data_IF_115285735220
#
_entry.id   IF_115285735220
#
_cell.length_a   1.000
_cell.length_b   1.000
_cell.length_c   1.000
_cell.angle_alpha   90.00
_cell.angle_beta   90.00
_cell.angle_gamma   90.00
#
_symmetry.space_group_name_H-M   'P 1'
#
loop_
_entity.id
_entity.type
_entity.pdbx_description
1 polymer ?
#
# COMPACT_ATOMS: atom_id res chain seq x y z
N UNK A 1 24.60 64.78 -18.13
CA UNK A 1 23.85 64.91 -19.63
C UNK A 1 22.81 63.63 -19.06
N UNK A 2 21.27 64.46 -18.31
CA UNK A 2 20.72 65.21 -18.77
C UNK A 2 19.73 64.20 -19.49
N UNK A 3 18.27 64.04 -19.12
CA UNK A 3 17.04 64.00 -19.75
C UNK A 3 15.98 63.35 -19.08
N UNK A 4 15.76 63.71 -17.78
CA UNK A 4 13.98 63.36 -17.32
C UNK A 4 12.95 63.46 -18.67
N UNK A 5 12.34 62.62 -18.72
CA UNK A 5 10.97 63.43 -18.67
C UNK A 5 9.49 62.43 -17.94
N UNK A 6 8.76 63.30 -17.63
CA UNK A 6 7.66 62.99 -16.44
C UNK A 6 6.29 62.89 -17.52
N UNK A 7 5.50 61.80 -16.87
CA UNK A 7 4.11 61.77 -17.60
C UNK A 7 3.42 61.58 -16.53
N UNK A 8 2.52 62.65 -16.09
CA UNK A 8 1.09 62.51 -15.42
C UNK A 8 0.21 61.56 -15.05
N UNK A 9 -0.17 61.46 -13.86
CA UNK A 9 -1.28 61.05 -13.21
C UNK A 9 -2.55 60.95 -14.12
N UNK A 10 -3.58 60.02 -13.90
CA UNK A 10 -4.78 60.06 -13.90
C UNK A 10 -5.24 59.70 -12.80
N UNK A 11 -6.20 60.21 -11.37
CA UNK A 11 -6.83 59.76 -10.46
C UNK A 11 -8.17 59.51 -11.26
N UNK A 12 -8.59 57.94 -10.77
CA UNK A 12 -10.45 58.28 -10.64
C UNK A 12 -10.98 58.10 -9.43
N UNK A 13 -12.11 58.03 -9.30
CA UNK A 13 -12.54 58.46 -7.91
C UNK A 13 -13.20 56.91 -7.52
N UNK A 14 -12.94 56.54 -6.29
CA UNK A 14 -13.97 55.79 -5.71
C UNK A 14 -14.49 54.86 -6.22
N UNK A 15 -14.81 53.79 -6.12
CA UNK A 15 -15.86 52.55 -5.61
C UNK A 15 -15.51 52.20 -4.86
N UNK A 16 -16.47 52.34 -3.95
CA UNK A 16 -16.29 51.77 -1.99
C UNK A 16 -17.25 50.73 -2.24
N UNK A 17 -17.08 49.11 -2.71
CA UNK A 17 -17.46 48.32 -2.84
C UNK A 17 -17.29 48.10 -0.73
N UNK A 18 -18.38 48.10 -0.12
CA UNK A 18 -18.48 47.00 1.16
C UNK A 18 -19.22 45.76 1.06
N UNK A 19 -17.63 44.81 0.80
CA UNK A 19 -17.76 43.56 0.80
C UNK A 19 -17.89 42.96 2.45
N UNK A 20 -18.88 43.14 2.49
CA UNK A 20 -19.57 42.69 4.10
C UNK A 20 -19.90 41.09 4.13
N UNK A 21 -19.27 40.42 3.64
CA UNK A 21 -19.40 38.78 3.66
C UNK A 21 -18.18 38.25 4.00
N UNK A 22 -17.17 38.98 3.47
CA UNK A 22 -15.59 38.67 3.67
C UNK A 22 -15.18 38.39 5.37
N UNK A 23 -15.78 38.83 6.31
CA UNK A 23 -15.65 38.67 8.12
C UNK A 23 -15.74 37.53 8.29
N UNK A 24 -16.89 36.81 7.99
CA UNK A 24 -17.43 35.71 7.98
C UNK A 24 -16.87 34.19 7.86
N UNK A 25 -16.63 34.52 6.65
CA UNK A 25 -15.37 33.25 5.48
C UNK A 25 -14.49 33.17 6.32
N UNK A 26 -13.50 34.24 6.99
CA UNK A 26 -12.17 34.92 7.60
C UNK A 26 -12.10 33.71 8.38
N UNK A 27 -13.48 34.20 9.44
CA UNK A 27 -13.41 33.07 10.52
C UNK A 27 -13.56 32.03 10.59
N UNK A 28 -14.81 31.42 9.95
CA UNK A 28 -14.86 30.04 9.19
C UNK A 28 -13.56 29.18 8.99
N UNK A 29 -12.65 30.36 8.07
CA UNK A 29 -11.17 29.26 7.67
C UNK A 29 -9.76 29.69 8.85
N UNK A 30 -10.36 30.87 10.00
CA UNK A 30 -9.68 31.09 10.96
C UNK A 30 -10.04 29.89 12.44
N UNK A 31 -11.29 29.74 12.05
CA UNK A 31 -11.45 28.50 12.58
C UNK A 31 -11.18 27.51 12.97
N UNK A 32 -11.12 26.62 11.39
CA UNK A 32 -10.79 25.76 10.81
C UNK A 32 -9.16 25.23 10.79
N UNK A 33 -8.34 26.40 10.80
CA UNK A 33 -6.53 26.32 10.50
C UNK A 33 -6.28 26.46 12.53
N UNK A 34 -7.11 26.76 13.31
CA UNK A 34 -7.07 26.62 14.86
C UNK A 34 -7.66 25.40 15.32
N UNK A 35 -8.14 24.61 14.39
CA UNK A 35 -8.70 23.45 14.85
C UNK A 35 -8.23 22.48 14.50
N UNK A 36 -7.33 22.57 12.97
CA UNK A 36 -6.15 21.92 12.13
C UNK A 36 -4.79 21.96 13.29
N UNK A 37 -4.69 23.10 13.85
CA UNK A 37 -3.15 23.75 14.75
C UNK A 37 -3.51 22.79 16.55
N UNK A 38 -4.65 22.72 16.50
CA UNK A 38 -4.89 22.26 18.01
C UNK A 38 -5.05 20.85 17.77
N UNK A 39 -5.70 20.02 16.65
CA UNK A 39 -4.86 18.62 16.25
C UNK A 39 -3.67 18.52 17.10
N UNK A 40 -3.28 18.02 18.71
CA UNK A 40 -1.92 17.37 18.52
C UNK A 40 -1.48 16.34 17.21
N UNK A 41 -0.44 16.17 16.26
CA UNK A 41 -0.48 15.32 16.14
C UNK A 41 0.49 14.45 16.85
N UNK A 42 -0.26 12.89 16.97
CA UNK A 42 -0.36 12.19 17.55
C UNK A 42 1.13 11.63 17.43
N UNK A 43 2.33 11.71 17.85
CA UNK A 43 3.40 11.29 17.07
C UNK A 43 3.94 9.94 17.00
N UNK A 44 4.07 9.93 15.61
CA UNK A 44 4.35 8.38 14.91
C UNK A 44 5.58 7.67 15.46
N UNK A 45 5.27 6.41 16.09
CA UNK A 45 6.57 5.98 16.40
C UNK A 45 6.56 4.97 14.92
N UNK A 46 7.64 5.29 14.34
CA UNK A 46 8.57 4.59 13.38
C UNK A 46 8.81 3.16 13.26
N UNK A 47 8.70 2.67 14.83
CA UNK A 47 8.81 1.22 14.84
C UNK A 47 7.68 0.25 15.39
N UNK A 48 6.91 1.10 15.20
CA UNK A 48 5.30 0.31 15.48
C UNK A 48 4.33 0.02 14.29
N UNK A 49 3.90 -1.32 13.87
CA UNK A 49 3.29 -1.84 12.87
C UNK A 49 1.55 -2.22 13.88
N UNK A 50 0.91 -1.76 13.07
CA UNK A 50 -0.32 -2.45 13.48
C UNK A 50 -1.27 -3.25 11.77
N UNK A 51 -1.30 -4.40 12.15
CA UNK A 51 -1.96 -5.66 11.77
C UNK A 51 -3.36 -5.89 11.71
N UNK A 52 -4.79 -5.57 10.49
CA UNK A 52 -5.73 -5.78 10.83
C UNK A 52 -6.68 -6.93 10.12
N UNK A 53 -6.28 -8.00 10.48
CA UNK A 53 -6.64 -8.99 9.57
C UNK A 53 -5.64 -10.04 9.74
N UNK A 54 -5.95 -11.70 10.92
CA UNK A 54 -5.05 -12.26 11.45
C UNK A 54 -5.41 -13.76 10.31
N UNK A 55 -5.59 -13.85 9.02
CA UNK A 55 -6.44 -15.00 8.26
C UNK A 55 -4.73 -14.95 7.82
N UNK A 56 -4.56 -15.92 6.63
CA UNK A 56 -3.59 -16.56 6.01
C UNK A 56 -2.23 -15.36 5.83
N UNK A 57 -3.44 -14.31 5.01
CA UNK A 57 -2.34 -13.04 4.70
C UNK A 57 -1.95 -12.79 5.68
N UNK A 58 -2.27 -12.11 6.63
CA UNK A 58 -2.06 -11.33 7.63
C UNK A 58 -1.13 -11.94 8.28
N UNK A 59 -1.47 -13.19 8.90
CA UNK A 59 -0.32 -14.38 9.98
C UNK A 59 1.03 -14.26 9.00
N UNK A 60 1.11 -14.24 7.95
CA UNK A 60 2.12 -14.99 6.92
C UNK A 60 2.66 -13.35 6.94
N UNK A 61 2.61 -12.38 6.64
CA UNK A 61 2.79 -11.09 6.85
C UNK A 61 3.21 -10.53 8.10
N UNK A 62 2.57 -10.94 8.85
CA UNK A 62 3.22 -10.77 10.24
C UNK A 62 4.27 -10.99 10.73
N UNK A 63 4.73 -12.25 10.34
CA UNK A 63 5.59 -13.12 10.64
C UNK A 63 7.14 -12.71 9.66
N UNK A 64 6.62 -12.50 8.57
CA UNK A 64 7.59 -12.00 7.30
C UNK A 64 8.24 -10.38 8.17
N UNK A 65 7.22 -9.87 8.70
CA UNK A 65 7.79 -8.56 9.32
C UNK A 65 8.56 -8.60 10.75
N UNK A 66 7.93 -9.65 11.63
CA UNK A 66 8.94 -10.12 12.49
C UNK A 66 10.15 -10.47 11.87
N UNK A 67 10.49 -11.30 11.36
CA UNK A 67 11.97 -11.80 10.88
C UNK A 67 12.58 -10.72 10.27
N UNK A 68 12.10 -9.62 9.75
CA UNK A 68 12.85 -8.89 9.08
C UNK A 68 13.30 -8.02 9.88
N UNK A 69 13.13 -7.70 11.44
CA UNK A 69 13.83 -6.95 12.25
C UNK A 69 13.37 -5.28 12.31
N UNK A 70 12.46 -4.63 10.92
CA UNK A 70 11.88 -3.58 10.61
C UNK A 70 11.42 -2.80 11.74
N UNK A 71 10.12 -3.45 12.64
CA UNK A 71 9.65 -2.94 13.83
C UNK A 71 10.11 -3.53 15.46
N UNK A 72 9.69 -2.70 16.07
CA UNK A 72 10.12 -3.07 17.63
C UNK A 72 8.71 -3.34 18.39
N UNK A 73 7.52 -2.76 17.70
CA UNK A 73 6.01 -3.01 18.52
C UNK A 73 5.50 -3.70 17.66
N UNK A 74 4.66 -4.73 17.26
CA UNK A 74 3.30 -4.92 16.46
C UNK A 74 2.08 -5.68 17.14
N UNK A 75 0.69 -4.74 16.77
CA UNK A 75 -0.16 -5.47 17.53
C UNK A 75 -0.94 -6.16 16.26
N UNK A 76 -1.45 -7.01 16.50
CA UNK A 76 -3.08 -7.62 15.92
C UNK A 76 -3.84 -7.58 16.22
N UNK A 77 -4.76 -7.70 15.13
CA UNK A 77 -5.74 -7.18 15.77
C UNK A 77 -7.18 -8.06 14.33
N UNK A 78 -7.91 -8.51 15.15
CA UNK A 78 -9.10 -9.51 14.21
C UNK A 78 -10.41 -9.18 14.83
N UNK A 79 -11.42 -9.82 13.96
CA UNK A 79 -12.73 -9.82 14.50
C UNK A 79 -12.89 -10.93 15.54
N UNK A 80 -12.16 -11.99 15.20
CA UNK A 80 -12.13 -13.40 16.01
C UNK A 80 -10.92 -13.17 16.92
N UNK A 81 -11.02 -12.41 18.40
CA UNK A 81 -9.86 -12.15 18.92
C UNK A 81 -9.17 -13.61 19.51
N UNK A 82 -9.92 -14.55 19.52
CA UNK A 82 -8.92 -15.65 19.40
C UNK A 82 -7.63 -16.02 19.15
N UNK A 83 -8.21 -15.52 17.58
CA UNK A 83 -7.20 -16.07 16.19
C UNK A 83 -6.57 -14.84 16.82
N UNK A 84 -6.78 -13.53 17.14
CA UNK A 84 -5.42 -12.45 17.05
C UNK A 84 -4.71 -12.77 17.85
N UNK A 85 -4.94 -13.37 19.29
CA UNK A 85 -4.36 -13.91 20.53
C UNK A 85 -3.30 -15.21 19.86
N UNK A 86 -3.72 -16.19 19.39
CA UNK A 86 -3.04 -17.08 18.95
C UNK A 86 -2.30 -16.84 17.65
N UNK A 87 -2.06 -16.34 16.69
CA UNK A 87 -1.47 -15.77 15.72
C UNK A 87 -0.10 -14.91 16.72
N UNK A 88 -0.61 -14.39 17.47
CA UNK A 88 -0.06 -13.44 18.48
C UNK A 88 1.28 -14.17 19.08
N UNK A 89 0.63 -15.40 20.16
CA UNK A 89 0.95 -16.19 20.95
C UNK A 89 2.18 -17.05 19.63
N UNK A 90 1.90 -17.91 18.53
CA UNK A 90 2.39 -18.18 18.11
C UNK A 90 4.11 -17.60 17.15
N UNK A 91 3.34 -16.31 16.47
CA UNK A 91 4.74 -15.88 15.95
C UNK A 91 5.90 -15.62 17.23
N UNK A 92 5.21 -14.85 18.34
CA UNK A 92 6.42 -14.78 19.30
C UNK A 92 6.83 -15.28 19.59
N UNK A 93 6.51 -17.14 19.92
CA UNK A 93 7.66 -18.46 20.02
C UNK A 93 8.99 -18.08 19.18
N UNK A 94 8.74 -17.13 17.82
CA UNK A 94 10.09 -17.22 17.04
C UNK A 94 10.68 -16.42 17.91
N UNK A 95 10.38 -15.50 18.43
CA UNK A 95 11.11 -14.21 19.07
C UNK A 95 12.57 -14.47 19.56
N UNK A 96 12.88 -15.25 20.29
CA UNK A 96 14.15 -16.57 20.76
C UNK A 96 15.16 -16.55 19.19
N UNK A 97 14.70 -16.42 18.15
CA UNK A 97 15.70 -16.79 16.93
C UNK A 97 15.50 -15.47 15.83
N UNK A 98 15.68 -14.39 16.36
CA UNK A 98 14.99 -13.18 15.77
C UNK A 98 15.03 -11.78 16.30
N UNK A 99 14.82 -10.81 16.36
CA UNK A 99 14.94 -9.54 16.53
C UNK A 99 13.96 -9.07 17.88
N UNK A 100 14.10 -8.52 18.99
CA UNK A 100 13.53 -8.31 19.85
C UNK A 100 12.40 -6.92 19.22
N UNK A 101 11.06 -8.12 19.32
CA UNK A 101 9.70 -7.35 19.08
C UNK A 101 8.88 -7.57 20.25
N UNK A 102 7.85 -6.59 20.40
CA UNK A 102 6.87 -6.64 21.59
C UNK A 102 5.85 -7.03 20.48
N UNK A 103 5.69 -8.33 20.58
CA UNK A 103 3.89 -8.79 19.62
C UNK A 103 2.93 -9.21 20.35
N UNK A 104 1.46 -8.44 19.90
CA UNK A 104 0.14 -8.82 20.98
C UNK A 104 -0.96 -8.10 20.27
N UNK A 105 -2.25 -9.21 20.61
CA UNK A 105 -3.33 -8.96 20.07
C UNK A 105 -3.88 -7.82 20.81
N UNK A 106 -4.33 -7.12 19.93
CA UNK A 106 -5.14 -5.35 20.80
C UNK A 106 -5.85 -5.50 20.11
N UNK A 107 -6.33 -3.81 19.99
CA UNK A 107 -7.41 -3.35 19.53
C UNK A 107 -7.07 -1.76 18.96
N UNK A 108 -8.36 -1.20 18.03
CA UNK A 108 -8.25 -0.04 17.51
C UNK A 108 -7.28 1.03 18.31
N UNK A 109 -7.43 1.05 19.33
CA UNK A 109 -7.08 1.94 20.09
C UNK A 109 -5.32 1.67 20.42
N UNK A 110 -5.06 0.77 20.64
CA UNK A 110 -3.16 0.46 20.00
C UNK A 110 -2.73 0.86 18.92
N UNK A 111 -3.69 1.48 17.59
CA UNK A 111 -3.05 1.97 16.31
C UNK A 111 -2.56 3.35 16.40
N UNK A 112 -3.23 3.84 17.42
CA UNK A 112 -2.89 6.06 17.23
C UNK A 112 -1.05 5.69 16.82
N UNK A 113 -0.29 5.51 17.46
CA UNK A 113 0.65 5.66 16.92
C UNK A 113 1.24 4.94 16.12
N UNK A 114 1.11 3.56 15.42
CA UNK A 114 1.39 3.15 14.72
C UNK A 114 2.23 3.87 13.40
N UNK A 115 3.18 3.66 13.04
CA UNK A 115 3.71 4.05 11.60
C UNK A 115 3.34 3.50 10.45
N UNK A 116 2.85 2.39 10.41
CA UNK A 116 1.83 1.44 8.97
C UNK A 116 1.19 0.86 9.84
N UNK A 117 -0.29 0.90 8.94
CA UNK A 117 -1.83 0.34 9.66
C UNK A 117 -1.95 -0.57 8.23
N UNK A 118 -1.67 -2.07 8.36
CA UNK A 118 -1.91 -2.78 7.22
C UNK A 118 -3.30 -3.45 7.71
N UNK A 119 -4.23 -3.75 6.39
CA UNK A 119 -5.74 -4.36 5.99
C UNK A 119 -5.13 -5.29 5.11
N UNK A 120 -5.52 -6.44 5.59
CA UNK A 120 -5.51 -7.86 5.23
C UNK A 120 -6.86 -8.36 5.47
N UNK A 121 -7.56 -7.82 6.29
CA UNK A 121 -9.10 -8.15 6.52
C UNK A 121 -9.72 -8.14 5.01
N UNK A 122 -10.77 -9.15 5.11
CA UNK A 122 -11.30 -9.53 3.91
C UNK A 122 -11.72 -10.74 4.11
N UNK A 123 -12.86 -10.73 2.98
CA UNK A 123 -13.23 -12.02 2.74
C UNK A 123 -12.83 -12.89 1.60
N UNK A 124 -12.67 -14.18 1.51
CA UNK A 124 -11.94 -14.76 0.16
C UNK A 124 -13.62 -15.09 -1.00
N UNK A 125 -13.56 -15.12 -1.91
CA UNK A 125 -14.57 -15.97 -3.01
C UNK A 125 -14.78 -16.54 -2.93
N UNK A 126 -16.20 -16.88 -3.03
CA UNK A 126 -16.56 -18.70 -2.98
C UNK A 126 -16.82 -19.13 -4.27
N UNK A 127 -17.09 -20.36 -4.48
CA UNK A 127 -17.07 -21.18 -5.66
C UNK A 127 -17.87 -20.26 -6.82
N UNK A 128 -19.18 -19.74 -5.93
CA UNK A 128 -20.44 -19.49 -7.01
C UNK A 128 -20.97 -17.68 -6.92
N UNK A 129 -19.66 -17.46 -6.41
CA UNK A 129 -19.48 -15.12 -5.81
C UNK A 129 -19.22 -15.57 -7.70
N UNK A 130 -19.94 -14.15 -7.65
CA UNK A 130 -18.80 -12.86 -8.91
C UNK A 130 -17.74 -12.20 -7.55
N UNK A 131 -17.06 -11.83 -8.89
CA UNK A 131 -16.50 -10.85 -8.25
C UNK A 131 -16.68 -9.66 -7.88
N UNK A 132 -18.08 -9.08 -8.38
CA UNK A 132 -19.16 -7.91 -7.98
C UNK A 132 -19.94 -7.99 -6.62
N UNK A 133 -20.32 -9.78 -6.12
CA UNK A 133 -20.28 -10.15 -4.96
C UNK A 133 -19.07 -9.77 -4.35
N UNK A 134 -17.92 -10.02 -4.27
CA UNK A 134 -16.81 -10.41 -3.12
C UNK A 134 -16.19 -8.70 -3.57
N UNK A 135 -16.74 -7.75 -4.23
CA UNK A 135 -16.19 -6.20 -4.42
C UNK A 135 -17.31 -5.72 -2.79
N UNK A 136 -18.51 -5.91 -2.91
CA UNK A 136 -19.30 -5.40 -2.15
C UNK A 136 -18.90 -5.75 -1.08
N UNK A 137 -19.43 -7.46 -0.65
CA UNK A 137 -19.03 -7.79 0.56
C UNK A 137 -17.46 -7.38 1.35
N UNK A 138 -16.95 -7.23 0.66
CA UNK A 138 -15.41 -6.36 1.21
C UNK A 138 -15.36 -5.11 1.39
N UNK A 139 -16.32 -4.24 0.70
CA UNK A 139 -16.47 -2.60 0.74
C UNK A 139 -17.49 -2.85 2.21
N UNK A 140 -18.46 -3.62 2.21
CA UNK A 140 -19.51 -3.87 3.27
C UNK A 140 -18.37 -3.84 5.10
N UNK A 141 -17.12 -4.58 4.82
CA UNK A 141 -16.21 -4.85 5.92
C UNK A 141 -15.90 -3.62 6.30
N UNK A 142 -15.04 -2.83 4.79
CA UNK A 142 -14.63 -1.83 5.03
C UNK A 142 -15.38 -0.76 5.53
N UNK A 143 -16.46 -0.60 5.09
CA UNK A 143 -17.17 0.62 5.75
C UNK A 143 -16.94 0.08 7.27
N UNK A 144 -16.86 -0.89 7.62
CA UNK A 144 -16.62 -0.97 9.58
C UNK A 144 -15.46 -0.99 10.04
N UNK A 145 -14.16 -1.40 9.38
CA UNK A 145 -13.19 -0.96 9.74
C UNK A 145 -12.53 0.69 9.95
N UNK A 146 -13.03 0.77 8.46
CA UNK A 146 -11.83 2.31 8.23
C UNK A 146 -12.44 3.44 8.96
N UNK A 147 -13.51 3.60 9.39
CA UNK A 147 -14.05 4.35 10.04
C UNK A 147 -13.26 4.17 11.39
N UNK A 148 -13.43 3.34 11.94
CA UNK A 148 -12.82 2.96 13.32
C UNK A 148 -11.14 3.44 13.81
N UNK A 149 -10.76 2.85 11.72
CA UNK A 149 -9.10 3.60 11.95
C UNK A 149 -9.36 5.36 12.24
N UNK A 150 -9.90 5.56 11.33
CA UNK A 150 -10.56 7.27 11.27
C UNK A 150 -10.58 8.08 12.79
N UNK A 151 -10.83 7.56 13.35
CA UNK A 151 -11.48 8.28 14.82
C UNK A 151 -10.71 8.03 15.65
N UNK A 152 -9.76 7.45 15.51
CA UNK A 152 -8.28 7.47 16.15
C UNK A 152 -7.20 8.55 16.00
N UNK A 153 -7.73 8.98 14.65
CA UNK A 153 -6.63 10.26 14.33
C UNK A 153 -5.07 10.33 13.74
N UNK A 154 -4.66 8.24 13.65
CA UNK A 154 -3.28 7.91 13.30
C UNK A 154 -2.65 8.90 12.47
N UNK A 155 -1.31 9.29 12.69
CA UNK A 155 -0.61 10.26 11.73
C UNK A 155 0.28 9.05 10.78
N UNK A 156 -0.37 7.79 11.09
CA UNK A 156 0.82 6.75 10.11
C UNK A 156 -0.01 6.67 8.57
N UNK A 157 0.52 5.69 8.38
CA UNK A 157 0.48 5.32 6.47
C UNK A 157 -0.69 4.15 6.64
N UNK A 158 -1.61 4.18 5.94
CA UNK A 158 -2.61 3.09 5.69
C UNK A 158 -2.43 2.30 4.82
N UNK A 159 -1.93 0.71 4.85
CA UNK A 159 -1.53 -0.06 3.28
C UNK A 159 -2.41 -1.07 3.49
N UNK A 160 -3.49 -0.98 2.29
CA UNK A 160 -4.51 -2.02 1.73
C UNK A 160 -3.52 -3.19 1.40
N UNK A 161 -3.99 -4.37 1.52
CA UNK A 161 -3.34 -5.28 1.08
C UNK A 161 -4.70 -6.40 0.81
N UNK A 162 -6.08 -6.61 1.18
CA UNK A 162 -7.54 -7.11 1.09
C UNK A 162 -8.04 -7.07 -0.83
N UNK A 163 -8.18 -7.53 -1.21
CA UNK A 163 -8.73 -7.86 -2.73
C UNK A 163 -9.90 -7.59 -2.24
N UNK A 164 -11.07 -6.88 -3.75
CA UNK A 164 -9.67 -6.37 -4.80
C UNK A 164 -9.09 -5.25 -4.73
N UNK A 165 -7.95 -5.21 -4.29
CA UNK A 165 -7.08 -4.06 -3.66
C UNK A 165 -7.06 -2.68 -4.14
N UNK A 166 -7.05 -2.06 -5.72
CA UNK A 166 -7.39 -1.38 -5.93
C UNK A 166 -8.36 -0.25 -5.72
N UNK A 167 -9.61 -0.83 -5.64
CA UNK A 167 -10.53 -0.73 -5.28
C UNK A 167 -11.34 -0.48 -3.94
N UNK A 168 -10.78 -0.98 -3.24
CA UNK A 168 -10.27 -1.06 -1.82
C UNK A 168 -9.66 -0.44 -1.11
N UNK A 169 -8.59 0.33 -1.76
CA UNK A 169 -7.58 1.07 -1.62
C UNK A 169 -8.36 2.52 -1.97
N UNK A 170 -9.42 2.57 -3.07
CA UNK A 170 -9.84 3.85 -3.20
C UNK A 170 -10.70 4.29 -1.97
N UNK A 171 -11.57 2.67 -1.95
CA UNK A 171 -12.84 2.97 -0.69
C UNK A 171 -12.20 3.56 0.75
N UNK A 172 -11.05 2.66 1.23
CA UNK A 172 -9.74 3.11 2.09
C UNK A 172 -9.84 4.82 2.32
N UNK A 173 -9.59 5.20 1.65
CA UNK A 173 -9.01 7.05 1.10
C UNK A 173 -10.35 7.66 1.17
N UNK A 174 -11.71 6.86 0.39
CA UNK A 174 -12.94 7.69 0.60
C UNK A 174 -13.14 7.93 2.29
N UNK A 175 -13.31 6.68 2.56
CA UNK A 175 -13.87 6.45 4.27
C UNK A 175 -13.13 6.73 4.90
N UNK A 176 -11.70 7.00 4.63
CA UNK A 176 -10.94 7.66 5.88
C UNK A 176 -11.10 9.01 6.10
N UNK A 177 -11.07 9.56 4.72
CA UNK A 177 -10.27 11.02 5.14
C UNK A 177 -9.20 11.63 5.34
N UNK A 178 -8.32 10.57 5.46
CA UNK A 178 -6.57 10.76 4.84
C UNK A 178 -6.34 11.10 3.77
N UNK A 179 -5.11 11.99 4.04
CA UNK A 179 -4.80 12.69 2.48
C UNK A 179 -4.10 11.48 1.42
N UNK A 180 -4.47 11.34 0.32
CA UNK A 180 -3.89 10.95 -0.41
C UNK A 180 -2.56 9.80 -0.75
N UNK A 181 -1.13 11.02 -0.32
CA UNK A 181 -0.29 10.25 0.13
C UNK A 181 -0.08 9.55 1.59
N UNK A 182 -1.06 9.09 2.74
CA UNK A 182 -0.91 8.29 3.34
C UNK A 182 -1.82 6.90 3.05
N UNK A 183 -2.56 7.07 1.78
CA UNK A 183 -3.10 5.78 1.77
C UNK A 183 -2.77 4.54 0.51
N UNK A 184 -2.39 3.87 0.50
CA UNK A 184 -1.45 2.84 -0.01
C UNK A 184 -2.31 1.48 -0.32
N UNK A 185 -2.70 1.43 -1.64
CA UNK A 185 -2.58 -0.38 -1.95
C UNK A 185 -0.92 -1.21 -2.37
N UNK A 186 -1.02 -2.36 -1.55
CA UNK A 186 0.08 -3.33 -2.15
C UNK A 186 0.15 -3.44 -3.89
N UNK A 187 -0.84 -3.09 -4.38
CA UNK A 187 -0.59 -2.78 -6.29
C UNK A 187 -0.30 -4.42 -6.53
N UNK A 188 0.24 -3.92 -7.57
CA UNK A 188 0.95 -4.93 -8.54
C UNK A 188 3.11 -5.20 -7.81
N UNK A 189 3.13 -4.82 -6.75
CA UNK A 189 4.31 -5.05 -6.06
C UNK A 189 4.01 -6.66 -6.15
N UNK A 190 3.54 -7.44 -6.08
CA UNK A 190 3.58 -8.97 -5.97
C UNK A 190 3.89 -9.54 -7.50
N UNK A 191 2.96 -8.90 -8.32
CA UNK A 191 3.06 -9.37 -9.70
C UNK A 191 4.61 -9.01 -10.44
N UNK A 192 4.89 -7.90 -10.06
CA UNK A 192 6.16 -7.54 -10.27
C UNK A 192 7.39 -8.65 -9.77
N UNK A 193 7.22 -9.26 -8.72
CA UNK A 193 8.03 -10.04 -7.95
C UNK A 193 7.86 -11.48 -8.95
N UNK A 194 6.49 -11.81 -9.67
CA UNK A 194 6.61 -12.61 -10.64
C UNK A 194 7.07 -12.64 -11.35
N UNK A 195 6.85 -11.63 -11.96
CA UNK A 195 7.71 -11.27 -13.33
C UNK A 195 8.99 -11.50 -13.16
N UNK A 196 9.61 -10.48 -12.52
CA UNK A 196 11.56 -10.83 -11.60
C UNK A 196 11.91 -12.43 -12.34
N UNK A 197 10.84 -13.53 -10.97
CA UNK A 197 11.07 -14.44 -11.20
C UNK A 197 11.27 -15.17 -12.20
N UNK A 198 9.80 -15.17 -13.06
CA UNK A 198 9.77 -15.95 -14.24
C UNK A 198 10.84 -15.47 -14.90
N UNK A 199 11.32 -14.04 -15.24
CA UNK A 199 12.37 -13.74 -16.40
C UNK A 199 13.77 -14.47 -15.86
N UNK A 200 13.67 -14.24 -14.27
CA UNK A 200 15.42 -14.96 -13.80
C UNK A 200 15.44 -16.40 -13.99
N UNK A 201 14.64 -17.54 -14.00
CA UNK A 201 14.56 -18.53 -14.55
C UNK A 201 14.46 -18.55 -15.85
N UNK A 202 13.66 -17.88 -16.79
CA UNK A 202 14.04 -18.17 -18.25
C UNK A 202 15.41 -17.49 -18.61
N UNK A 203 16.17 -16.82 -18.29
CA UNK A 203 17.08 -16.24 -18.65
C UNK A 203 18.40 -17.16 -18.03
N UNK A 204 18.39 -18.00 -16.37
CA UNK A 204 19.27 -18.68 -15.75
C UNK A 204 20.02 -17.39 -15.08
N UNK A 205 19.33 -16.53 -14.66
CA UNK A 205 19.64 -15.08 -13.58
C UNK A 205 19.20 -15.10 -12.63
N UNK A 206 20.08 -14.51 -11.23
CA UNK A 206 19.27 -14.16 -10.40
C UNK A 206 17.89 -12.74 -10.16
N UNK A 207 17.20 -13.40 -10.05
CA UNK A 207 15.92 -12.67 -10.39
C UNK A 207 15.87 -11.03 -9.40
N UNK A 208 16.60 -11.06 -8.73
CA UNK A 208 17.28 -9.76 -7.91
C UNK A 208 17.77 -9.02 -9.43
N UNK A 209 18.64 -9.44 -9.95
CA UNK A 209 19.61 -8.42 -11.07
C UNK A 209 18.18 -8.19 -12.24
N UNK A 210 17.18 -8.77 -12.41
CA UNK A 210 15.99 -7.81 -13.21
C UNK A 210 15.68 -6.70 -12.60
N UNK A 211 15.05 -6.03 -13.55
CA UNK A 211 14.44 -4.77 -13.42
C UNK A 211 13.16 -4.79 -14.45
N UNK A 212 12.41 -5.08 -13.93
CA UNK A 212 11.20 -5.10 -14.91
C UNK A 212 9.92 -4.51 -14.07
N UNK A 213 8.77 -4.35 -14.29
CA UNK A 213 7.86 -4.12 -13.59
C UNK A 213 6.26 -4.78 -14.20
N UNK A 214 5.49 -4.83 -13.66
CA UNK A 214 3.92 -4.79 -13.69
C UNK A 214 3.51 -3.83 -13.16
N UNK A 215 2.28 -2.89 -14.27
CA UNK A 215 1.60 -1.55 -14.10
C UNK A 215 0.06 -1.59 -14.08
N UNK A 216 -0.56 -0.66 -13.91
CA UNK A 216 -1.88 -0.84 -13.81
C UNK A 216 -3.14 -1.81 -12.98
N UNK A 217 -4.06 -2.04 -13.02
CA UNK A 217 -4.52 -2.32 -11.70
C UNK A 217 -4.24 -3.82 -11.73
N UNK A 218 -4.18 -4.48 -10.16
CA UNK A 218 -3.91 -5.73 -9.57
C UNK A 218 -5.26 -6.80 -10.24
N UNK A 219 -4.56 -7.20 -11.08
CA UNK A 219 -5.47 -8.35 -11.87
C UNK A 219 -5.25 -9.00 -12.78
N UNK A 220 -6.62 -9.09 -13.90
CA UNK A 220 -5.98 -9.86 -15.21
C UNK A 220 -6.01 -8.25 -16.37
N UNK A 221 -5.90 -7.19 -15.74
CA UNK A 221 -6.13 -5.89 -16.40
C UNK A 221 -4.41 -5.44 -16.64
N UNK A 222 -3.68 -6.26 -15.68
CA UNK A 222 -2.47 -5.64 -15.62
C UNK A 222 -1.37 -5.76 -16.84
N UNK A 223 -0.21 -5.08 -16.99
CA UNK A 223 0.51 -4.68 -17.83
C UNK A 223 1.78 -5.00 -17.59
N UNK A 224 2.68 -6.05 -18.41
CA UNK A 224 3.94 -5.94 -18.42
C UNK A 224 4.62 -5.02 -19.28
N UNK A 225 5.65 -4.08 -18.04
CA UNK A 225 6.23 -3.08 -18.42
C UNK A 225 7.50 -3.23 -19.54
N UNK A 226 7.53 -3.66 -21.06
CA UNK A 226 8.62 -4.53 -21.72
C UNK A 226 9.43 -3.23 -22.16
N UNK A 227 9.20 -2.40 -22.04
CA UNK A 227 10.33 -1.49 -22.65
C UNK A 227 11.30 -0.55 -21.91
N UNK A 228 10.68 -1.11 -20.46
CA UNK A 228 11.59 -0.01 -19.24
C UNK A 228 12.37 -2.16 -18.40
N UNK A 229 11.81 -2.70 -19.05
CA UNK A 229 12.49 -4.02 -18.62
C UNK A 229 14.13 -4.21 -18.80
N UNK A 230 14.85 -4.50 -17.84
CA UNK A 230 16.23 -4.43 -18.09
C UNK A 230 17.18 -5.77 -17.20
N UNK A 231 18.23 -6.05 -17.42
CA UNK A 231 18.71 -7.06 -16.84
C UNK A 231 20.17 -6.71 -16.59
N UNK A 232 20.11 -6.18 -15.09
CA UNK A 232 22.07 -5.52 -15.22
C UNK A 232 21.95 -3.98 -15.80
N UNK A 233 20.94 -3.21 -16.21
CA UNK A 233 20.66 -2.55 -16.90
C UNK A 233 21.45 -2.55 -18.60
N UNK A 234 20.63 -4.08 -18.96
CA UNK A 234 21.21 -4.33 -20.44
C UNK A 234 19.55 -4.45 -21.19
N UNK A 235 19.20 -3.78 -21.59
CA UNK A 235 17.73 -3.88 -22.50
C UNK A 235 17.31 -5.54 -22.42
N UNK A 236 16.35 -5.93 -21.90
CA UNK A 236 15.68 -6.89 -21.81
C UNK A 236 15.65 -7.66 -23.69
N UNK A 237 15.40 -7.48 -24.54
CA UNK A 237 16.01 -8.13 -25.83
C UNK A 237 17.19 -8.27 -25.92
N UNK A 238 18.34 -6.97 -25.73
CA UNK A 238 19.45 -7.54 -26.03
C UNK A 238 19.96 -8.71 -25.16
N UNK A 239 19.80 -8.36 -24.27
CA UNK A 239 20.43 -9.56 -22.91
C UNK A 239 19.59 -11.26 -23.30
N UNK A 240 18.37 -11.20 -23.50
CA UNK A 240 17.97 -12.22 -24.15
C UNK A 240 18.50 -13.14 -25.71
N UNK A 241 18.71 -12.05 -26.32
CA UNK A 241 19.95 -12.25 -27.01
C UNK A 241 21.09 -12.71 -26.98
N UNK A 242 21.94 -12.30 -26.12
CA UNK A 242 23.38 -12.42 -25.83
C UNK A 242 22.91 -14.24 -25.25
N UNK A 243 22.08 -14.26 -24.39
CA UNK A 243 21.74 -16.03 -23.74
C UNK A 243 21.17 -16.84 -24.91
N UNK A 244 20.67 -16.40 -26.15
CA UNK A 244 20.87 -17.60 -27.57
C UNK A 244 19.07 -17.28 -27.10
N UNK A 245 18.35 -16.81 -27.14
CA UNK A 245 17.01 -16.70 -27.26
C UNK A 245 16.11 -15.30 -27.74
N UNK A 246 16.05 -15.82 -29.39
CA UNK A 246 15.36 -14.96 -29.88
C UNK A 246 14.31 -14.98 -30.29
N UNK A 247 13.55 -15.83 -30.12
CA UNK A 247 12.12 -14.87 -30.15
C UNK A 247 11.54 -14.50 -28.59
N UNK A 248 11.15 -13.05 -28.78
CA UNK A 248 11.38 -11.97 -27.48
C UNK A 248 9.58 -11.89 -27.50
N UNK A 249 8.62 -12.15 -28.99
CA UNK A 249 7.32 -11.96 -28.47
C UNK A 249 6.86 -13.41 -27.91
N UNK A 250 7.23 -14.86 -28.51
CA UNK A 250 6.59 -15.90 -27.75
C UNK A 250 7.03 -16.05 -26.40
N UNK A 251 7.91 -15.39 -26.11
CA UNK A 251 8.74 -15.29 -24.89
C UNK A 251 7.94 -14.56 -23.84
N UNK A 252 7.72 -13.04 -24.00
CA UNK A 252 7.07 -12.04 -23.47
C UNK A 252 5.38 -12.57 -23.10
N UNK A 253 4.92 -12.85 -24.39
CA UNK A 253 3.29 -13.03 -23.96
C UNK A 253 3.54 -14.25 -22.84
N UNK A 254 4.29 -15.28 -23.08
CA UNK A 254 3.90 -16.48 -22.22
C UNK A 254 4.33 -16.46 -20.96
N UNK A 255 5.76 -15.51 -20.58
CA UNK A 255 5.94 -14.93 -19.14
C UNK A 255 4.72 -13.89 -18.57
N UNK A 256 4.27 -13.13 -19.42
CA UNK A 256 3.21 -12.28 -18.70
C UNK A 256 2.02 -13.61 -18.46
N UNK A 257 1.66 -13.83 -19.39
CA UNK A 257 0.47 -15.22 -19.07
C UNK A 257 0.30 -15.66 -17.50
N UNK A 258 2.01 -15.83 -17.53
CA UNK A 258 2.30 -17.13 -16.18
C UNK A 258 2.25 -16.40 -14.91
N UNK A 259 2.14 -15.04 -15.39
CA UNK A 259 2.63 -14.27 -14.25
C UNK A 259 0.96 -14.28 -13.53
N UNK A 260 -0.13 -14.03 -14.67
CA UNK A 260 -1.71 -13.60 -14.71
C UNK A 260 -1.45 -14.44 -13.61
N UNK A 261 -1.39 -15.78 -14.42
CA UNK A 261 -2.18 -17.18 -14.09
C UNK A 261 -1.30 -17.87 -12.50
N UNK A 262 -0.20 -17.50 -12.29
CA UNK A 262 0.41 -17.67 -11.44
C UNK A 262 -0.49 -17.82 -9.95
N UNK A 263 -1.45 -17.00 -9.94
CA UNK A 263 -2.73 -17.03 -8.38
C UNK A 263 -3.69 -17.77 -8.65
N UNK A 264 -4.22 -17.97 -10.08
CA UNK A 264 -5.07 -19.19 -10.32
C UNK A 264 -4.42 -20.55 -9.93
N UNK A 265 -3.37 -21.05 -10.16
CA UNK A 265 -2.61 -22.22 -10.21
C UNK A 265 -2.36 -22.61 -8.65
N UNK A 266 -1.56 -21.31 -8.11
CA UNK A 266 -1.18 -21.73 -6.78
C UNK A 266 -2.41 -22.23 -5.62
N UNK A 267 -4.18 -21.44 -6.13
CA UNK A 267 -4.85 -21.41 -4.81
C UNK A 267 -5.42 -22.95 -5.52
N UNK A 268 -5.58 -23.15 -6.38
CA UNK A 268 -5.79 -24.72 -7.06
C UNK A 268 -5.08 -25.53 -6.49
N UNK A 269 -4.17 -25.52 -6.35
CA UNK A 269 -2.72 -26.74 -5.48
C UNK A 269 -2.71 -26.86 -4.35
N UNK A 270 -2.88 -25.33 -3.15
CA UNK A 270 -2.88 -25.09 -1.76
C UNK A 270 -4.32 -24.45 -1.26
N UNK A 271 -5.02 -24.09 -1.94
CA UNK A 271 -6.20 -23.73 -1.82
C UNK A 271 -6.35 -22.04 -1.41
N UNK A 272 -5.20 -21.44 -0.92
CA UNK A 272 -4.97 -20.03 -0.95
C UNK A 272 -3.15 -19.60 -1.45
N UNK A 273 -3.12 -18.26 -1.37
CA UNK A 273 -1.67 -17.35 -1.65
C UNK A 273 -1.88 -16.65 -1.02
N UNK A 274 -0.37 -16.83 0.02
CA UNK A 274 0.15 -15.79 1.23
C UNK A 274 1.28 -15.45 1.22
N UNK A 275 2.55 -16.45 0.67
CA UNK A 275 3.88 -16.27 1.32
C UNK A 275 4.51 -14.79 0.28
N UNK A 276 4.34 -15.14 -0.42
CA UNK A 276 4.34 -14.07 -1.87
C UNK A 276 4.01 -12.33 -1.54
N UNK A 277 2.67 -12.47 -1.11
CA UNK A 277 2.14 -11.42 -1.01
C UNK A 277 2.94 -11.06 0.21
N UNK A 278 2.87 -11.73 1.34
CA UNK A 278 3.89 -11.31 2.75
C UNK A 278 5.07 -10.45 2.41
N UNK A 279 5.84 -10.93 1.83
CA UNK A 279 7.34 -10.58 0.83
C UNK A 279 6.92 -9.07 0.32
N UNK A 280 6.15 -9.20 -0.72
CA UNK A 280 5.93 -7.83 -1.01
C UNK A 280 5.69 -6.99 0.05
N UNK A 281 4.28 -7.33 0.59
CA UNK A 281 4.17 -6.36 2.00
C UNK A 281 5.19 -5.81 2.34
N UNK A 282 6.40 -6.95 2.90
CA UNK A 282 7.14 -6.39 3.64
C UNK A 282 8.09 -5.61 3.00
N UNK A 283 8.16 -5.76 1.62
CA UNK A 283 9.28 -4.74 1.03
C UNK A 283 8.34 -3.57 0.83
N UNK A 284 7.14 -3.45 0.87
CA UNK A 284 6.50 -1.92 1.04
C UNK A 284 6.73 -1.30 2.32
N UNK A 285 6.90 -2.09 3.38
CA UNK A 285 7.08 -1.47 4.57
C UNK A 285 8.64 -1.24 4.52
N UNK A 286 9.04 -1.50 4.17
CA UNK A 286 10.98 -1.57 4.18
C UNK A 286 11.17 -0.07 3.10
N UNK A 287 10.52 0.17 2.40
CA UNK A 287 10.98 1.43 1.28
C UNK A 287 10.12 2.42 2.01
N UNK A 288 9.00 2.30 2.63
CA UNK A 288 8.72 3.73 3.79
C UNK A 288 9.15 4.00 4.97
N UNK A 289 10.00 2.66 5.74
CA UNK A 289 10.84 3.19 6.93
C UNK A 289 12.02 3.63 6.78
N UNK A 290 12.26 3.14 5.50
CA UNK A 290 13.64 3.60 4.91
C UNK A 290 13.55 4.52 4.39
N UNK A 291 12.79 5.53 3.79
CA UNK A 291 12.02 6.06 2.88
C UNK A 291 13.34 5.69 1.33
N UNK A 292 12.94 4.84 0.95
CA UNK A 292 13.54 4.33 -0.35
C UNK A 292 12.73 4.50 -1.41
#
# INVERSE_FOLDING_TARGET
MAGSDHFYGRKNPGITVKFCGCLHLQEIFRKKEREDENMSETSVNQRKVAMIGCGFVGSATAFALMESGLFSEMVLIDADKNRAEGEALDISHGLPFARPMKIYAGDYDDIVDAAIIIVTAGANQKPDETRLDLVQKNVGIFKSIIPEIAKRNCGGILLIVSNPVDILTYTALKLSGFPENRVLGSGTVLDTARLKYNLGEHLNVDSRSVHAFIIGEHGDSELAAWSSATVSGVPINTFCEMRGHFNHDEATERIAENVKNSAYEIIAKKKATYFGVAMAVRRICEAIIRDE
#
